data_IF_629468308700
#
_entry.id   IF_629468308700
#
_cell.length_a   1.000
_cell.length_b   1.000
_cell.length_c   1.000
_cell.angle_alpha   90.00
_cell.angle_beta   90.00
_cell.angle_gamma   90.00
#
_symmetry.space_group_name_H-M   'P 1'
#
loop_
_entity.id
_entity.type
_entity.pdbx_description
1 polymer ?
#
# COMPACT_ATOMS: atom_id res chain seq x y z
N UNK A 1 15.13 -24.23 -19.32
CA UNK A 1 16.57 -24.36 -19.00
C UNK A 1 16.36 -22.81 -19.23
N UNK A 2 17.24 -22.95 -18.01
CA UNK A 2 17.58 -21.59 -17.82
C UNK A 2 19.30 -21.29 -17.30
N UNK A 3 19.96 -20.17 -18.12
CA UNK A 3 21.14 -19.60 -18.22
C UNK A 3 21.69 -18.99 -17.79
N UNK A 4 22.52 -19.35 -16.47
CA UNK A 4 22.94 -18.34 -15.48
C UNK A 4 23.71 -17.16 -16.56
N UNK A 5 23.80 -15.80 -15.93
CA UNK A 5 23.90 -14.96 -16.83
C UNK A 5 25.79 -14.27 -16.08
N UNK A 6 26.52 -14.19 -16.73
CA UNK A 6 27.73 -13.92 -16.22
C UNK A 6 28.00 -12.77 -15.26
N UNK A 7 28.71 -13.06 -14.04
CA UNK A 7 28.84 -11.93 -13.33
C UNK A 7 27.98 -11.27 -12.42
N UNK A 8 26.84 -12.45 -12.74
CA UNK A 8 25.73 -12.19 -12.07
C UNK A 8 25.15 -13.55 -11.21
N UNK A 9 24.99 -13.26 -9.53
CA UNK A 9 24.90 -14.66 -8.82
C UNK A 9 23.34 -15.03 -8.75
N UNK A 10 22.33 -13.96 -8.86
CA UNK A 10 20.81 -14.40 -8.67
C UNK A 10 20.21 -13.57 -10.16
N UNK A 11 21.32 -13.97 -11.58
CA UNK A 11 20.17 -13.59 -12.51
C UNK A 11 20.28 -14.39 -13.64
N UNK A 12 19.33 -15.13 -14.28
CA UNK A 12 19.40 -16.24 -15.15
C UNK A 12 18.53 -15.41 -16.53
N UNK A 13 19.08 -16.28 -17.38
CA UNK A 13 18.25 -16.18 -18.83
C UNK A 13 17.47 -17.17 -18.99
N UNK A 14 16.22 -16.80 -19.80
CA UNK A 14 15.00 -17.99 -19.84
C UNK A 14 15.66 -18.49 -21.52
N UNK A 15 15.92 -19.45 -21.96
CA UNK A 15 16.60 -19.75 -23.13
C UNK A 15 15.16 -19.95 -23.86
N UNK A 16 14.07 -20.13 -23.84
CA UNK A 16 12.67 -20.28 -24.47
C UNK A 16 12.19 -18.67 -24.97
N UNK A 17 12.34 -17.49 -24.29
CA UNK A 17 11.42 -16.27 -23.83
C UNK A 17 13.02 -15.03 -24.07
N UNK A 18 14.13 -16.11 -24.10
CA UNK A 18 15.35 -14.67 -23.82
C UNK A 18 15.57 -13.83 -22.69
N UNK A 19 14.12 -13.58 -21.50
CA UNK A 19 14.21 -12.76 -20.45
C UNK A 19 14.99 -13.25 -19.87
N UNK A 20 15.64 -12.12 -19.34
CA UNK A 20 16.38 -12.25 -17.74
C UNK A 20 15.37 -11.89 -16.64
N UNK A 21 15.60 -13.01 -15.98
CA UNK A 21 14.71 -13.52 -14.75
C UNK A 21 15.68 -13.49 -13.20
N UNK A 22 15.12 -12.51 -11.66
CA UNK A 22 15.53 -12.64 -11.15
C UNK A 22 15.23 -14.09 -10.49
N UNK A 23 16.22 -14.59 -9.52
CA UNK A 23 16.27 -16.10 -9.14
C UNK A 23 16.64 -15.67 -7.98
N UNK A 24 17.00 -14.72 -6.94
CA UNK A 24 16.68 -14.23 -5.10
C UNK A 24 15.28 -14.69 -5.00
N UNK A 25 15.39 -15.57 -3.77
CA UNK A 25 14.38 -15.95 -3.40
C UNK A 25 14.39 -14.39 -2.04
N UNK A 26 15.42 -14.12 -1.79
CA UNK A 26 15.58 -12.53 -0.72
C UNK A 26 15.13 -11.27 -1.41
N UNK A 27 15.61 -11.50 -3.00
CA UNK A 27 14.78 -9.83 -3.31
C UNK A 27 13.08 -9.88 -3.60
N UNK A 28 12.86 -11.45 -3.91
CA UNK A 28 11.57 -11.77 -4.45
C UNK A 28 10.61 -11.40 -2.67
N UNK A 29 11.25 -11.77 -1.80
CA UNK A 29 10.72 -11.56 -0.26
C UNK A 29 10.76 -10.02 0.21
N UNK A 30 11.99 -9.21 -0.45
CA UNK A 30 11.88 -8.36 -0.15
C UNK A 30 10.51 -6.96 -0.87
N UNK A 31 10.44 -7.61 -2.16
CA UNK A 31 9.73 -7.53 -2.92
C UNK A 31 8.14 -7.44 -2.54
N UNK A 32 7.80 -8.74 -2.24
CA UNK A 32 6.69 -8.71 -1.31
C UNK A 32 6.15 -8.27 0.06
N UNK A 33 7.83 -7.79 0.94
CA UNK A 33 7.00 -7.19 2.10
C UNK A 33 7.06 -5.71 1.67
N UNK A 34 8.08 -4.88 0.72
CA UNK A 34 7.45 -3.49 0.11
C UNK A 34 5.82 -3.49 -0.43
N UNK A 35 5.25 -4.57 -1.33
CA UNK A 35 3.51 -4.47 -1.48
C UNK A 35 2.90 -4.52 -0.78
N UNK A 36 3.15 -5.34 0.36
CA UNK A 36 2.53 -5.35 1.72
C UNK A 36 2.30 -4.05 2.58
N UNK A 37 3.57 -3.15 2.38
CA UNK A 37 3.69 -2.19 3.13
C UNK A 37 3.17 -0.78 2.59
N UNK A 38 2.88 -1.38 1.25
CA UNK A 38 2.05 0.26 0.48
C UNK A 38 0.88 0.01 0.39
N UNK A 39 0.31 -1.10 0.66
CA UNK A 39 -1.50 -1.46 0.69
C UNK A 39 -1.87 -1.71 1.95
N UNK A 40 -0.74 -1.74 3.66
CA UNK A 40 -1.16 -1.27 4.81
C UNK A 40 -1.10 0.02 4.99
N UNK A 41 -0.38 0.72 3.89
CA UNK A 41 -0.15 2.04 4.24
C UNK A 41 -1.35 3.18 3.59
N UNK A 42 -1.87 2.32 2.43
CA UNK A 42 -2.90 3.13 1.56
C UNK A 42 -4.33 2.68 2.61
N UNK A 43 -4.17 1.45 3.18
CA UNK A 43 -5.36 1.21 3.93
C UNK A 43 -5.90 2.32 5.01
N UNK A 44 -4.52 2.56 5.95
CA UNK A 44 -4.36 3.44 7.29
C UNK A 44 -4.51 4.52 6.74
N UNK A 45 -4.21 5.06 5.87
CA UNK A 45 -4.51 6.50 5.05
C UNK A 45 -6.36 6.60 4.92
N UNK A 46 -6.66 5.53 4.15
CA UNK A 46 -8.46 5.53 3.83
C UNK A 46 -9.04 5.46 5.00
N UNK A 47 -9.18 4.75 5.91
CA UNK A 47 -9.40 5.13 7.51
C UNK A 47 -9.51 6.03 8.28
N UNK A 48 -7.95 6.57 8.12
CA UNK A 48 -7.94 8.14 8.79
C UNK A 48 -8.81 8.95 8.51
N UNK A 49 -9.24 9.22 6.41
CA UNK A 49 -9.66 10.17 6.09
C UNK A 49 -11.31 9.80 6.79
N UNK A 50 -11.50 8.46 6.56
CA UNK A 50 -13.31 7.94 6.89
C UNK A 50 -13.23 8.52 8.14
N UNK A 51 -12.04 8.52 9.32
CA UNK A 51 -12.41 8.90 10.89
C UNK A 51 -12.74 10.69 10.47
N UNK A 52 -11.79 11.12 9.66
CA UNK A 52 -11.81 12.70 9.72
C UNK A 52 -13.44 13.07 9.02
N UNK A 53 -13.86 12.16 8.07
CA UNK A 53 -15.08 12.54 7.84
C UNK A 53 -16.10 12.32 8.76
N UNK A 54 -16.09 11.68 10.06
CA UNK A 54 -17.02 11.20 10.52
C UNK A 54 -16.86 11.92 11.98
N UNK A 55 -15.63 12.61 12.38
CA UNK A 55 -15.38 13.59 12.94
C UNK A 55 -15.93 14.84 12.85
N UNK A 56 -15.89 15.12 11.28
CA UNK A 56 -16.71 15.98 10.93
C UNK A 56 -17.95 16.45 10.71
N UNK A 57 -18.64 15.05 10.51
CA UNK A 57 -20.32 14.88 10.51
C UNK A 57 -20.55 14.76 11.99
N UNK A 58 -20.10 14.83 12.96
CA UNK A 58 -20.50 14.85 14.24
C UNK A 58 -19.89 16.49 15.20
N UNK A 59 -19.19 16.73 14.72
CA UNK A 59 -19.16 18.17 15.16
C UNK A 59 -19.91 19.53 14.25
N UNK A 60 -20.52 19.36 13.11
CA UNK A 60 -21.39 19.81 12.29
C UNK A 60 -23.15 19.76 13.14
N UNK A 61 -23.38 18.22 13.39
CA UNK A 61 -24.40 18.11 14.07
C UNK A 61 -24.00 19.06 15.79
N UNK A 62 -23.17 18.99 16.64
CA UNK A 62 -23.15 19.45 17.64
C UNK A 62 -23.24 21.25 17.80
N UNK A 63 -22.65 21.59 16.53
CA UNK A 63 -22.81 22.85 15.91
C UNK A 63 -24.24 23.37 15.84
N UNK A 64 -25.08 22.36 15.10
CA UNK A 64 -26.37 22.24 14.74
C UNK A 64 -27.52 22.57 16.46
N UNK A 65 -27.03 21.42 17.28
CA UNK A 65 -27.67 21.56 18.19
C UNK A 65 -27.48 23.14 19.50
N UNK A 66 -26.55 22.97 19.31
CA UNK A 66 -25.95 24.62 20.29
C UNK A 66 -26.68 25.66 19.45
N UNK A 67 -26.77 25.71 17.91
CA UNK A 67 -27.84 26.52 17.58
C UNK A 67 -29.35 26.87 17.89
N UNK A 68 -29.81 25.31 17.81
CA UNK A 68 -31.19 25.30 17.84
C UNK A 68 -31.27 26.16 19.50
N UNK A 69 -30.58 25.27 20.49
CA UNK A 69 -30.54 26.16 22.00
C UNK A 69 -30.67 27.71 21.90
N UNK A 70 -29.59 27.96 20.80
CA UNK A 70 -29.82 29.49 21.22
C UNK A 70 -30.53 30.68 20.56
N UNK A 71 -31.18 29.48 19.61
CA UNK A 71 -32.94 30.53 19.16
C UNK A 71 -34.01 29.82 19.64
N UNK A 72 -33.68 29.09 20.81
CA UNK A 72 -35.14 29.43 22.29
C UNK A 72 -34.65 30.20 23.01
#
# INVERSE_FOLDING_TARGET
MKLKVEGHDYLARDLRSNAIINTSKNDYQIYLNRIKSREQQSDNIRNVVKEVNVLKQELEEIKSLLKEMIKK
#
